data_IF_147295479939
#
_entry.id   IF_147295479939
#
_cell.length_a   1.000
_cell.length_b   1.000
_cell.length_c   1.000
_cell.angle_alpha   90.00
_cell.angle_beta   90.00
_cell.angle_gamma   90.00
#
_symmetry.space_group_name_H-M   'P 1'
#
loop_
_entity.id
_entity.type
_entity.pdbx_description
1 polymer ?
#
# COMPACT_ATOMS: atom_id res chain seq x y z
N UNK A 1 -9.11 13.57 -14.07
CA UNK A 1 -10.49 14.97 -13.89
C UNK A 1 -11.48 14.50 -13.10
N UNK A 2 -12.38 13.22 -13.36
CA UNK A 2 -13.45 13.54 -12.73
C UNK A 2 -13.15 12.81 -11.23
N UNK A 3 -12.25 11.92 -11.54
CA UNK A 3 -12.13 11.68 -10.03
C UNK A 3 -11.60 12.59 -8.61
N UNK A 4 -10.45 13.63 -9.23
CA UNK A 4 -9.63 14.80 -8.70
C UNK A 4 -10.72 16.00 -8.45
N UNK A 5 -11.85 16.08 -9.38
CA UNK A 5 -12.99 16.56 -9.10
C UNK A 5 -13.71 16.30 -7.87
N UNK A 6 -13.98 15.57 -7.55
CA UNK A 6 -14.77 14.59 -6.74
C UNK A 6 -14.05 14.40 -5.24
N UNK A 7 -12.84 14.27 -5.65
CA UNK A 7 -11.83 13.76 -4.13
C UNK A 7 -11.28 15.51 -3.73
N UNK A 8 -11.70 16.45 -4.41
CA UNK A 8 -10.86 18.52 -4.72
C UNK A 8 -9.57 18.21 -4.53
N UNK A 9 -9.21 17.66 -5.97
CA UNK A 9 -7.66 17.96 -6.08
C UNK A 9 -8.01 18.09 -8.18
N UNK A 10 -6.95 18.56 -8.56
CA UNK A 10 -6.65 19.03 -9.83
C UNK A 10 -5.62 17.91 -10.43
N UNK A 11 -5.33 17.54 -11.76
CA UNK A 11 -4.92 16.43 -12.46
C UNK A 11 -3.43 17.28 -11.51
N UNK A 12 -2.88 18.44 -12.11
CA UNK A 12 -1.69 19.41 -11.93
C UNK A 12 -1.00 19.11 -10.36
N UNK A 13 -1.78 18.75 -9.55
CA UNK A 13 -1.42 18.81 -8.22
C UNK A 13 -1.09 16.93 -7.84
N UNK A 14 -1.05 15.72 -8.87
CA UNK A 14 -0.93 14.60 -8.99
C UNK A 14 0.42 14.41 -8.92
N UNK A 15 0.76 13.37 -7.87
CA UNK A 15 2.16 12.36 -8.09
C UNK A 15 2.15 10.91 -8.73
N UNK A 16 2.28 10.41 -9.37
CA UNK A 16 1.72 8.74 -9.47
C UNK A 16 3.29 8.05 -8.99
N UNK A 17 3.12 6.75 -8.38
CA UNK A 17 4.20 5.42 -8.60
C UNK A 17 4.59 5.38 -10.17
N UNK A 18 5.31 4.26 -9.93
CA UNK A 18 5.96 3.75 -11.08
C UNK A 18 6.33 2.38 -10.71
N UNK A 19 5.16 1.53 -10.41
CA UNK A 19 4.94 0.06 -9.68
C UNK A 19 5.59 -0.79 -10.42
N UNK A 20 6.63 -1.49 -9.78
CA UNK A 20 7.51 -2.69 -10.63
C UNK A 20 7.47 -3.70 -9.33
N UNK A 21 6.46 -3.60 -8.34
CA UNK A 21 6.22 -4.46 -7.17
C UNK A 21 7.74 -4.51 -6.17
N UNK A 22 8.40 -3.73 -6.06
CA UNK A 22 9.15 -3.83 -5.14
C UNK A 22 9.01 -3.01 -3.59
N UNK A 23 9.99 -2.70 -2.70
CA UNK A 23 9.71 -2.12 -1.57
C UNK A 23 10.22 -0.39 -1.87
N UNK A 24 10.71 0.48 -2.62
CA UNK A 24 11.39 1.04 -2.72
C UNK A 24 10.49 2.55 -2.67
N UNK A 25 10.52 3.44 -1.79
CA UNK A 25 9.27 4.23 -1.48
C UNK A 25 10.44 5.79 -1.84
N UNK A 26 9.43 6.80 -1.93
CA UNK A 26 10.11 8.14 -2.49
C UNK A 26 9.59 9.23 -1.94
N UNK A 27 10.23 10.10 -1.10
CA UNK A 27 9.64 11.53 -0.60
C UNK A 27 9.30 12.23 -2.13
N UNK A 28 8.32 12.99 -2.27
CA UNK A 28 7.53 13.84 -3.42
C UNK A 28 7.15 15.19 -2.64
N UNK A 29 7.00 16.33 -3.36
CA UNK A 29 6.79 17.23 -3.05
C UNK A 29 6.06 18.38 -4.20
N UNK A 30 5.59 19.11 -3.76
CA UNK A 30 5.18 20.37 -4.91
C UNK A 30 5.83 20.23 -6.30
N UNK A 31 7.10 20.31 -6.47
CA UNK A 31 8.33 20.14 -8.10
C UNK A 31 7.75 18.72 -8.45
N UNK A 32 7.04 17.62 -7.64
CA UNK A 32 7.13 16.56 -8.88
C UNK A 32 5.60 16.61 -9.13
N UNK A 33 4.76 17.30 -8.47
CA UNK A 33 3.45 17.58 -8.91
C UNK A 33 3.34 17.52 -10.61
N UNK A 34 2.53 16.77 -11.19
CA UNK A 34 2.45 16.61 -13.03
C UNK A 34 2.77 15.16 -12.73
N UNK A 35 3.69 14.65 -12.12
CA UNK A 35 4.47 12.99 -12.20
C UNK A 35 3.79 11.95 -12.78
N UNK A 36 3.72 11.09 -13.64
CA UNK A 36 3.19 9.87 -14.04
C UNK A 36 2.05 10.04 -14.81
N UNK A 37 1.26 11.79 -15.04
CA UNK A 37 0.47 11.96 -15.70
C UNK A 37 0.83 13.08 -16.69
N UNK A 38 1.31 14.23 -16.59
CA UNK A 38 1.66 15.10 -17.63
C UNK A 38 3.44 15.17 -17.87
N UNK A 39 4.05 14.85 -16.38
CA UNK A 39 5.26 14.16 -17.24
C UNK A 39 5.63 12.69 -16.21
N UNK A 40 6.72 12.13 -17.31
CA UNK A 40 7.23 10.87 -17.17
C UNK A 40 7.54 10.64 -15.61
N UNK A 41 7.48 9.62 -15.28
CA UNK A 41 7.54 9.36 -13.45
C UNK A 41 8.75 8.03 -14.36
N UNK A 42 10.33 8.67 -14.10
CA UNK A 42 11.48 7.81 -14.34
C UNK A 42 11.79 6.97 -13.22
N UNK A 43 11.58 7.17 -11.60
CA UNK A 43 12.07 6.47 -11.01
C UNK A 43 11.30 5.27 -10.60
N UNK A 44 11.76 4.20 -10.73
CA UNK A 44 10.64 3.55 -10.17
C UNK A 44 10.43 3.22 -8.25
N UNK A 45 9.17 3.30 -8.32
CA UNK A 45 8.68 3.27 -6.68
C UNK A 45 7.04 2.49 -6.39
N UNK A 46 7.08 1.68 -5.67
CA UNK A 46 6.04 0.91 -4.95
C UNK A 46 5.09 1.96 -3.89
N UNK A 47 5.54 3.01 -3.46
CA UNK A 47 5.24 3.94 -2.72
C UNK A 47 5.55 5.51 -2.57
N UNK A 48 4.79 5.81 -2.33
CA UNK A 48 5.24 7.91 -2.32
C UNK A 48 4.47 8.39 -0.61
N UNK A 49 5.49 9.53 -0.40
CA UNK A 49 5.30 9.90 0.94
C UNK A 49 5.21 11.62 0.75
N UNK A 50 4.57 12.18 1.33
CA UNK A 50 4.89 13.90 1.49
C UNK A 50 4.37 14.56 2.91
N UNK A 51 4.88 15.97 3.40
CA UNK A 51 4.31 16.69 4.17
C UNK A 51 3.84 17.92 3.57
N UNK A 52 3.89 17.66 2.48
CA UNK A 52 3.62 19.16 1.89
C UNK A 52 1.85 18.89 1.13
N UNK A 53 1.46 20.51 1.68
CA UNK A 53 -0.08 20.46 1.46
C UNK A 53 0.13 20.73 -0.21
N UNK A 54 -0.99 20.36 -0.71
CA UNK A 54 -1.47 20.66 -2.22
C UNK A 54 -0.84 19.64 -3.14
N UNK A 55 0.09 18.58 -2.80
CA UNK A 55 0.41 17.58 -3.67
C UNK A 55 -0.48 16.19 -2.93
N UNK A 56 -1.46 15.55 -4.18
CA UNK A 56 -2.17 14.63 -4.17
C UNK A 56 -1.36 13.11 -5.04
N UNK A 57 -1.36 12.39 -3.98
CA UNK A 57 -0.62 11.32 -3.78
C UNK A 57 -1.59 10.53 -4.39
N UNK A 58 -1.38 9.44 -5.56
CA UNK A 58 -1.40 8.10 -6.58
C UNK A 58 -1.29 7.14 -6.40
N UNK A 59 -1.48 5.73 -6.20
CA UNK A 59 -1.07 4.74 -6.31
C UNK A 59 -2.37 3.84 -6.97
N UNK A 60 -1.50 2.65 -7.77
CA UNK A 60 -2.66 1.60 -8.39
C UNK A 60 -2.96 0.15 -8.05
N UNK A 61 -4.22 -0.14 -7.89
CA UNK A 61 -4.37 -1.48 -7.21
C UNK A 61 -5.47 -2.19 -8.29
N UNK A 62 -5.19 -3.13 -8.39
CA UNK A 62 -6.15 -4.52 -9.16
C UNK A 62 -6.78 -5.46 -8.63
N UNK A 63 -5.35 -6.00 -8.27
CA UNK A 63 -5.41 -7.21 -7.19
C UNK A 63 -5.03 -6.99 -5.83
N UNK A 64 -3.62 -6.15 -6.07
CA UNK A 64 -2.64 -5.40 -5.10
C UNK A 64 -2.92 -4.82 -4.56
N UNK A 65 -2.72 -5.16 -3.41
CA UNK A 65 -2.78 -4.22 -1.69
C UNK A 65 -3.01 -2.75 -2.07
N UNK A 66 -3.34 -2.14 -1.74
CA UNK A 66 -2.90 -0.20 -1.61
C UNK A 66 -3.28 0.08 0.11
N UNK A 67 -2.30 0.92 0.16
CA UNK A 67 -2.08 1.09 1.50
C UNK A 67 -2.08 2.88 1.64
N UNK A 68 -2.89 3.25 2.08
CA UNK A 68 -3.15 5.32 2.54
C UNK A 68 -2.59 5.31 4.41
N UNK A 69 -1.80 5.45 4.53
CA UNK A 69 -0.84 6.00 5.70
C UNK A 69 -1.57 7.71 5.85
N UNK A 70 -1.89 8.37 6.95
CA UNK A 70 -1.61 9.56 7.36
C UNK A 70 -1.39 9.99 8.70
N UNK A 71 -0.56 10.49 8.87
CA UNK A 71 -0.20 11.84 10.39
C UNK A 71 -1.09 12.63 10.56
N UNK A 72 -2.12 12.94 11.49
CA UNK A 72 -2.93 14.26 11.49
C UNK A 72 -2.26 14.89 12.11
N UNK A 73 -1.32 14.63 12.85
CA UNK A 73 0.06 15.74 14.13
C UNK A 73 0.76 16.28 12.92
N UNK A 74 1.68 15.63 12.64
CA UNK A 74 2.59 15.68 11.29
C UNK A 74 2.10 16.20 9.93
N UNK A 75 0.97 15.94 9.64
CA UNK A 75 0.26 16.61 8.31
C UNK A 75 0.93 15.81 7.25
N UNK A 76 1.46 14.66 7.47
CA UNK A 76 2.13 13.87 6.23
C UNK A 76 1.09 12.69 6.28
N UNK A 77 1.29 12.34 4.53
CA UNK A 77 0.65 10.98 4.33
C UNK A 77 1.54 10.27 3.14
N UNK A 78 0.89 9.03 3.29
CA UNK A 78 1.54 8.59 1.80
C UNK A 78 0.77 7.21 1.50
N UNK A 79 0.91 7.01 0.39
CA UNK A 79 -0.13 5.97 -0.87
C UNK A 79 1.13 5.06 -1.47
N UNK A 80 0.96 3.46 -0.53
CA UNK A 80 1.23 2.85 -1.49
C UNK A 80 0.96 1.59 -1.89
N UNK A 81 1.21 0.82 -2.79
CA UNK A 81 1.19 -0.48 -3.48
C UNK A 81 2.15 -1.28 -2.96
N UNK A 82 1.35 -2.65 -2.02
CA UNK A 82 1.57 -3.52 -1.42
C UNK A 82 1.34 -5.03 -2.53
N UNK A 83 1.71 -5.12 -3.40
CA UNK A 83 1.56 -6.49 -4.01
C UNK A 83 2.55 -7.38 -3.32
N UNK A 84 2.11 -8.62 -3.29
CA UNK A 84 2.87 -9.87 -2.74
C UNK A 84 4.04 -9.51 -2.42
N UNK A 85 5.02 -9.53 -3.37
CA UNK A 85 6.31 -9.04 -3.51
C UNK A 85 7.05 -7.99 -2.89
N UNK A 86 5.85 -6.66 -2.68
CA UNK A 86 6.01 -6.18 -1.38
C UNK A 86 6.11 -5.70 -0.33
N UNK A 87 5.17 -7.17 0.05
CA UNK A 87 4.24 -7.36 1.33
C UNK A 87 5.48 -8.15 1.84
N UNK A 88 6.07 -9.47 0.99
CA UNK A 88 7.51 -9.98 1.39
C UNK A 88 8.39 -8.92 2.23
N UNK A 89 8.80 -8.02 1.15
CA UNK A 89 9.63 -7.21 1.59
C UNK A 89 9.39 -5.61 2.56
N UNK A 90 8.64 -6.48 3.33
CA UNK A 90 7.99 -5.54 4.25
C UNK A 90 7.75 -3.80 3.75
N UNK A 91 6.90 -3.56 2.60
CA UNK A 91 6.71 -2.48 1.76
C UNK A 91 5.84 -0.96 3.34
N UNK A 92 5.10 -2.11 3.86
CA UNK A 92 4.16 -1.28 5.11
C UNK A 92 4.83 -0.79 5.99
N UNK A 93 6.02 -1.72 6.22
CA UNK A 93 5.97 -1.93 7.72
C UNK A 93 7.48 -0.51 7.29
N UNK A 94 8.35 -0.30 5.81
CA UNK A 94 9.51 0.85 5.32
C UNK A 94 8.74 2.05 5.60
N UNK A 95 7.20 2.23 4.83
CA UNK A 95 6.58 2.81 4.57
C UNK A 95 6.35 4.36 6.41
N UNK A 96 5.73 3.48 6.75
CA UNK A 96 5.84 3.92 8.35
C UNK A 96 7.16 4.59 9.06
N UNK A 97 8.25 3.52 8.88
CA UNK A 97 9.78 4.36 8.81
C UNK A 97 10.05 5.31 8.89
N UNK A 98 9.72 5.64 7.17
CA UNK A 98 9.72 6.73 6.17
C UNK A 98 9.12 7.79 6.74
N UNK A 99 8.31 7.58 7.48
CA UNK A 99 7.68 8.97 7.76
C UNK A 99 7.96 9.11 9.36
N UNK A 100 8.38 8.51 10.15
CA UNK A 100 8.96 8.65 11.59
C UNK A 100 10.05 9.36 11.13
N UNK A 101 11.18 9.19 9.88
CA UNK A 101 12.71 9.40 9.76
C UNK A 101 12.85 10.66 8.66
N UNK A 102 11.34 10.89 7.55
CA UNK A 102 11.48 12.64 6.77
C UNK A 102 10.63 13.22 7.56
N UNK A 103 9.68 13.06 8.25
CA UNK A 103 8.41 13.71 9.46
C UNK A 103 8.62 13.84 10.33
N UNK A 104 9.27 13.34 11.37
CA UNK A 104 9.02 12.79 12.60
C UNK A 104 7.68 12.40 13.03
N UNK A 105 6.88 11.14 12.46
CA UNK A 105 5.66 10.91 12.42
C UNK A 105 5.98 9.77 13.75
N UNK A 106 5.12 9.73 14.74
CA UNK A 106 4.77 8.95 15.63
C UNK A 106 4.02 7.92 15.05
N UNK A 107 4.53 6.72 15.29
CA UNK A 107 3.55 5.53 14.86
C UNK A 107 2.51 5.36 15.02
N UNK A 108 2.18 5.46 16.71
CA UNK A 108 0.75 5.78 17.48
C UNK A 108 -0.16 6.57 16.66
N UNK A 109 -0.10 7.85 16.07
CA UNK A 109 -0.87 8.87 15.37
C UNK A 109 -0.81 8.53 14.16
N UNK A 110 -0.82 7.60 13.21
CA UNK A 110 -0.92 7.31 11.80
C UNK A 110 -1.89 6.49 12.29
N UNK A 111 -3.06 6.78 11.51
CA UNK A 111 -3.58 6.12 10.73
C UNK A 111 -3.63 5.51 9.31
N UNK A 112 -4.00 4.22 9.32
CA UNK A 112 -3.40 3.41 8.13
C UNK A 112 -5.06 2.79 7.20
N UNK A 113 -5.20 3.18 6.17
CA UNK A 113 -6.59 2.22 5.32
C UNK A 113 -5.66 1.17 4.27
N UNK A 114 -5.90 0.03 4.94
CA UNK A 114 -5.85 -0.83 4.07
C UNK A 114 -6.75 -0.90 2.59
N UNK A 115 -6.66 -1.01 1.26
CA UNK A 115 -7.61 -0.82 0.35
C UNK A 115 -8.02 -2.12 -0.14
N UNK A 116 -9.25 -1.99 -0.91
CA UNK A 116 -9.47 -3.86 -1.62
C UNK A 116 -8.67 -4.00 -2.67
N UNK A 117 -8.36 -5.42 -2.49
CA UNK A 117 -7.45 -6.40 -3.40
C UNK A 117 -8.18 -7.92 -3.47
N UNK A 118 -7.69 -8.49 -3.98
CA UNK A 118 -7.41 -10.25 -4.06
C UNK A 118 -7.83 -10.67 -2.63
N UNK A 119 -9.00 -10.98 -2.15
CA UNK A 119 -9.08 -11.60 -1.35
C UNK A 119 -8.94 -12.56 -1.10
N UNK A 120 -8.26 -13.61 -0.04
CA UNK A 120 -8.15 -14.88 0.05
C UNK A 120 -8.67 -16.13 -0.05
N UNK A 121 -10.05 -15.50 0.01
CA UNK A 121 -10.76 -16.34 -1.11
C UNK A 121 -10.60 -17.16 -2.83
N UNK A 122 -9.68 -16.12 -3.12
CA UNK A 122 -9.17 -15.69 -4.62
C UNK A 122 -8.13 -16.34 -4.74
N UNK A 123 -7.01 -15.68 -3.74
CA UNK A 123 -5.66 -15.54 -3.90
C UNK A 123 -5.21 -16.68 -3.84
N UNK A 124 -5.15 -17.58 -4.74
CA UNK A 124 -4.67 -19.31 -5.27
C UNK A 124 -3.28 -18.85 -5.54
N UNK A 125 -2.22 -19.57 -4.66
CA UNK A 125 -0.39 -19.17 -5.06
C UNK A 125 0.04 -20.41 -4.55
N UNK A 126 1.24 -20.77 -5.39
CA UNK A 126 2.51 -21.68 -5.46
C UNK A 126 2.80 -21.50 -3.98
N UNK A 127 3.83 -22.10 -3.62
CA UNK A 127 4.53 -22.61 -2.08
C UNK A 127 5.24 -21.49 -2.13
N UNK A 128 6.10 -20.76 -3.11
CA UNK A 128 6.99 -19.51 -3.29
C UNK A 128 6.21 -17.99 -2.43
N UNK A 129 4.98 -18.15 -2.46
CA UNK A 129 4.12 -17.15 -1.97
C UNK A 129 4.19 -17.72 -0.04
N UNK A 130 3.33 -18.36 0.48
CA UNK A 130 3.64 -18.20 1.89
C UNK A 130 5.02 -18.90 2.21
N UNK A 131 6.36 -19.18 1.11
CA UNK A 131 7.34 -19.38 1.75
C UNK A 131 7.97 -18.31 2.40
N UNK A 132 7.72 -17.14 1.20
CA UNK A 132 8.72 -15.58 1.50
C UNK A 132 7.41 -15.15 2.27
N UNK A 133 6.39 -15.33 2.55
CA UNK A 133 5.80 -14.12 4.13
C UNK A 133 5.91 -15.04 5.21
N UNK A 134 6.68 -16.10 5.45
CA UNK A 134 7.02 -17.10 6.82
C UNK A 134 8.60 -16.77 6.47
N UNK A 135 9.05 -16.57 5.65
CA UNK A 135 10.59 -15.76 5.83
C UNK A 135 10.65 -14.63 6.25
N UNK A 136 9.68 -13.81 5.90
CA UNK A 136 9.75 -12.39 6.53
C UNK A 136 8.76 -11.74 7.58
N UNK A 137 7.77 -12.39 8.59
CA UNK A 137 6.75 -12.24 9.27
C UNK A 137 7.12 -13.36 10.19
N UNK A 138 7.24 -14.55 9.80
CA UNK A 138 7.99 -15.86 10.58
C UNK A 138 6.42 -16.16 11.37
N UNK A 139 6.45 -16.58 12.50
CA UNK A 139 4.47 -16.96 13.11
C UNK A 139 3.94 -16.29 12.54
N UNK A 140 3.48 -14.70 12.18
CA UNK A 140 2.74 -13.71 12.31
C UNK A 140 2.12 -14.15 10.76
N UNK A 141 2.87 -14.49 10.21
CA UNK A 141 2.10 -14.83 8.66
C UNK A 141 1.52 -16.07 8.64
N UNK A 142 1.34 -16.99 9.33
CA UNK A 142 0.40 -18.53 9.10
C UNK A 142 -0.70 -18.09 9.71
N UNK A 143 -1.39 -16.94 10.28
CA UNK A 143 -2.98 -16.49 10.37
C UNK A 143 -3.41 -16.07 8.59
N UNK A 144 -2.73 -15.66 8.08
CA UNK A 144 -3.33 -15.23 6.48
C UNK A 144 -2.80 -16.35 5.71
N UNK A 145 -2.24 -17.33 5.79
CA UNK A 145 -1.92 -18.24 5.03
C UNK A 145 -3.09 -19.40 5.11
N UNK A 146 -3.46 -19.86 4.63
CA UNK A 146 -4.69 -21.26 4.37
C UNK A 146 -4.03 -21.93 3.33
N UNK A 147 -3.47 -23.53 3.59
CA UNK A 147 -3.60 -24.47 2.60
C UNK A 147 -4.18 -24.98 1.95
N UNK A 148 -4.08 -25.60 0.93
CA UNK A 148 -4.97 -25.89 -0.39
C UNK A 148 -4.52 -26.58 -1.58
N UNK A 149 -4.40 -28.44 -0.75
CA UNK A 149 -3.62 -29.09 -1.44
C UNK A 149 -2.14 -28.65 -1.83
N UNK A 150 -1.50 -28.57 -2.81
CA UNK A 150 -0.19 -28.53 -3.89
C UNK A 150 -0.26 -27.06 -3.50
N UNK A 151 -1.15 -25.76 -3.12
CA UNK A 151 -1.54 -24.15 -3.00
C UNK A 151 -1.66 -23.93 -1.75
N UNK A 152 -1.80 -22.69 -1.72
CA UNK A 152 -2.41 -22.03 -0.80
C UNK A 152 -3.20 -20.83 -1.03
N UNK A 153 -4.32 -20.51 -0.05
CA UNK A 153 -4.72 -19.13 0.08
C UNK A 153 -4.08 -18.06 0.71
N UNK A 154 -3.98 -16.98 0.46
CA UNK A 154 -2.86 -16.21 1.12
C UNK A 154 -4.10 -14.80 1.20
N UNK A 155 -3.75 -14.18 2.44
CA UNK A 155 -4.51 -13.08 2.81
C UNK A 155 -3.49 -11.79 2.74
N UNK A 156 -3.18 -11.16 2.24
CA UNK A 156 -2.40 -9.63 1.85
C UNK A 156 -2.91 -8.78 2.21
N UNK A 157 -4.09 -8.51 3.02
CA UNK A 157 -3.92 -7.90 4.07
C UNK A 157 -4.09 -7.52 4.93
N UNK A 158 -4.16 -8.99 5.84
CA UNK A 158 -3.87 -9.22 7.35
C UNK A 158 -2.42 -9.02 7.06
N UNK A 159 -1.72 -9.91 6.17
CA UNK A 159 -0.25 -9.53 6.25
C UNK A 159 0.33 -8.09 6.25
N UNK A 160 -0.34 -7.17 5.43
CA UNK A 160 0.19 -5.56 5.56
C UNK A 160 -0.17 -5.16 6.64
N UNK A 161 -1.27 -5.60 7.45
CA UNK A 161 -1.72 -5.28 8.68
C UNK A 161 -0.76 -5.23 10.21
N UNK A 162 -0.22 -6.99 10.07
CA UNK A 162 0.81 -7.57 11.23
C UNK A 162 1.94 -6.37 10.77
N UNK A 163 2.41 -5.98 9.12
CA UNK A 163 3.37 -4.73 9.15
C UNK A 163 3.49 -3.41 10.01
N UNK A 164 2.00 -3.11 9.63
CA UNK A 164 1.70 -1.90 10.31
C UNK A 164 1.98 -1.78 11.63
N UNK A 165 1.19 -2.96 12.36
CA UNK A 165 0.90 -3.38 13.53
C UNK A 165 2.84 -3.54 14.35
N UNK A 166 3.58 -4.21 13.67
CA UNK A 166 4.98 -4.25 14.08
C UNK A 166 5.50 -2.85 14.13
N UNK A 167 5.13 -2.26 12.93
CA UNK A 167 5.90 -0.57 12.91
C UNK A 167 4.98 0.31 14.28
N UNK A 168 4.28 -0.03 15.05
CA UNK A 168 3.01 0.32 16.04
C UNK A 168 2.47 1.42 15.87
N UNK A 169 1.75 1.10 14.33
CA UNK A 169 0.43 1.90 13.58
C UNK A 169 -0.72 1.33 14.36
N UNK A 170 -1.44 1.31 15.22
CA UNK A 170 -3.13 1.07 15.83
C UNK A 170 -4.10 1.16 15.37
N UNK A 171 -4.26 2.50 14.62
CA UNK A 171 -5.41 2.78 14.15
C UNK A 171 -5.65 2.28 12.14
N UNK A 172 -6.35 1.38 12.42
CA UNK A 172 -6.04 0.48 11.20
C UNK A 172 -7.11 0.04 10.66
N UNK A 173 -7.92 0.87 9.43
CA UNK A 173 -8.84 0.05 8.89
C UNK A 173 -8.97 -0.93 7.62
N UNK A 174 -9.44 -1.67 7.19
CA UNK A 174 -9.45 -2.73 6.67
C UNK A 174 -10.24 -2.76 5.89
N UNK A 175 -10.40 -2.59 4.45
CA UNK A 175 -11.79 -2.88 3.49
C UNK A 175 -12.20 -4.33 3.25
N UNK A 176 -13.02 -5.11 3.13
CA UNK A 176 -13.37 -6.45 3.35
C UNK A 176 -13.78 -6.79 1.74
N UNK A 177 -13.87 -5.36 1.02
CA UNK A 177 -13.81 -6.11 -0.46
C UNK A 177 -12.93 -6.87 -1.01
N UNK A 178 -13.52 -8.07 -1.80
CA UNK A 178 -12.34 -8.42 -2.53
C UNK A 178 -12.72 -8.22 -4.33
N UNK A 179 -11.58 -8.27 -4.97
CA UNK A 179 -11.50 -7.12 -6.29
C UNK A 179 -12.05 -8.17 -7.37
N UNK A 180 -11.63 -9.52 -7.09
CA UNK A 180 -12.32 -10.30 -8.09
C UNK A 180 -13.62 -11.24 -7.97
N UNK A 181 -14.08 -11.11 -6.62
CA UNK A 181 -15.53 -11.43 -6.54
C UNK A 181 -16.16 -10.55 -6.67
N UNK A 182 -16.05 -8.84 -7.12
CA UNK A 182 -17.03 -8.23 -7.19
C UNK A 182 -16.40 -7.20 -8.52
N UNK A 183 -16.42 -8.27 -9.74
CA UNK A 183 -16.41 -7.41 -10.94
C UNK A 183 -17.58 -5.99 -11.19
N UNK A 184 -18.11 -5.52 -10.19
CA UNK A 184 -18.69 -4.62 -11.12
C UNK A 184 -18.12 -3.36 -10.29
N UNK A 185 -17.45 -3.53 -9.51
CA UNK A 185 -16.93 -2.48 -8.64
C UNK A 185 -15.36 -2.59 -8.42
N UNK A 186 -14.71 -3.27 -9.57
CA UNK A 186 -13.07 -3.38 -9.19
C UNK A 186 -12.61 -3.95 -10.32
N UNK A 187 -11.04 -3.71 -11.01
CA UNK A 187 -10.64 -4.00 -11.99
C UNK A 187 -9.45 -5.71 -10.99
N UNK A 188 -9.82 -6.44 -11.94
CA UNK A 188 -8.64 -7.90 -11.42
C UNK A 188 -8.46 -8.66 -12.77
#
# INVERSE_FOLDING_TARGET
RILGAAAGFSPEETVFTRQEHTDLLLRVGEQDCGTGLEREQTAVCDGILTDEPGVALVCFGADCTTLLLFDPVRQAIAAVHAGWRGTALGIAYKAVLRMQTEFGCAPEHIRAAIGPCIGRCCFEVGPEVPEAMRQALGPDAEAAIEPHGEKSHVDLKLLNRSWLEKAGVRAIDICPDCTKCQPNRFWS
#
